data_IF_995265100797
#
_entry.id   IF_995265100797
#
_cell.length_a   1.000
_cell.length_b   1.000
_cell.length_c   1.000
_cell.angle_alpha   90.00
_cell.angle_beta   90.00
_cell.angle_gamma   90.00
#
_symmetry.space_group_name_H-M   'P 1'
#
loop_
_entity.id
_entity.type
_entity.pdbx_description
1 polymer ?
#
# COMPACT_ATOMS: atom_id res chain seq x y z
N UNK A 1 53.13 47.07 6.23
CA UNK A 1 54.23 46.29 5.61
C UNK A 1 54.36 44.66 6.32
N UNK A 2 54.83 43.76 5.06
CA UNK A 2 55.43 44.00 3.68
C UNK A 2 54.06 44.68 2.38
N UNK A 3 54.13 44.48 1.59
CA UNK A 3 54.50 43.55 0.80
C UNK A 3 54.36 41.83 -0.06
N UNK A 4 54.98 41.21 -0.84
CA UNK A 4 54.85 39.97 -1.51
C UNK A 4 55.63 39.11 -1.94
N UNK A 5 55.34 38.01 -1.92
CA UNK A 5 56.17 37.23 -3.01
C UNK A 5 55.36 35.39 -2.97
N UNK A 6 55.21 34.94 -3.63
CA UNK A 6 55.09 34.19 -4.85
C UNK A 6 56.85 33.61 -5.62
N UNK A 7 56.07 32.11 -5.44
CA UNK A 7 56.75 30.89 -6.24
C UNK A 7 55.71 29.80 -5.83
N UNK A 8 55.57 29.22 -6.72
CA UNK A 8 55.99 28.68 -8.43
C UNK A 8 56.88 27.44 -8.05
N UNK A 9 56.81 26.44 -8.44
CA UNK A 9 57.84 25.30 -9.78
C UNK A 9 56.41 24.60 -9.88
N UNK A 10 56.64 23.20 -10.48
CA UNK A 10 56.56 22.04 -11.47
C UNK A 10 56.61 21.45 -11.65
N UNK A 11 55.90 20.03 -12.76
CA UNK A 11 56.12 18.80 -13.32
C UNK A 11 56.70 18.02 -12.63
N UNK A 12 56.14 16.92 -12.53
CA UNK A 12 56.37 15.83 -13.42
C UNK A 12 55.40 14.72 -13.92
N UNK A 13 55.31 14.88 -14.97
CA UNK A 13 54.34 13.71 -15.84
C UNK A 13 55.52 12.49 -16.56
N UNK A 14 55.16 10.96 -15.90
CA UNK A 14 55.36 9.77 -16.77
C UNK A 14 54.25 9.15 -17.17
N UNK A 15 54.63 8.64 -18.43
CA UNK A 15 53.60 7.78 -18.99
C UNK A 15 54.20 5.97 -19.35
N UNK A 16 53.66 5.17 -19.62
CA UNK A 16 53.71 3.74 -19.91
C UNK A 16 54.83 3.32 -20.46
N UNK A 17 55.18 1.75 -20.51
CA UNK A 17 55.24 1.31 -21.61
C UNK A 17 53.29 0.54 -21.91
N UNK A 18 53.25 -0.09 -22.97
CA UNK A 18 52.35 -0.80 -23.38
C UNK A 18 53.43 -2.13 -24.24
N UNK A 19 53.57 -3.23 -23.72
CA UNK A 19 54.49 -4.52 -24.70
C UNK A 19 53.74 -5.76 -23.79
N UNK A 20 52.95 -6.67 -24.95
CA UNK A 20 53.20 -7.10 -25.91
C UNK A 20 52.28 -8.58 -26.05
N UNK A 21 52.20 -8.80 -27.47
CA UNK A 21 50.88 -9.90 -27.83
C UNK A 21 51.79 -10.74 -28.95
N UNK A 22 51.92 -11.88 -28.79
CA UNK A 22 53.01 -13.12 -29.75
C UNK A 22 51.72 -14.28 -29.89
N UNK A 23 52.01 -14.75 -30.90
CA UNK A 23 51.23 -15.47 -31.91
C UNK A 23 51.07 -16.91 -31.32
N UNK A 24 50.09 -17.41 -32.76
CA UNK A 24 49.85 -18.73 -32.84
C UNK A 24 50.93 -19.89 -33.26
N UNK A 25 50.70 -21.08 -33.45
CA UNK A 25 50.58 -22.05 -34.18
C UNK A 25 49.41 -22.71 -34.89
N UNK A 26 49.40 -23.69 -36.18
CA UNK A 26 48.08 -24.08 -36.72
C UNK A 26 48.79 -25.52 -36.93
N UNK A 27 48.19 -26.59 -37.78
CA UNK A 27 46.87 -26.77 -37.88
C UNK A 27 46.98 -28.09 -36.84
N UNK A 28 46.05 -29.34 -37.61
CA UNK A 28 46.22 -29.98 -38.87
C UNK A 28 44.23 -29.88 -39.58
N UNK A 29 44.06 -30.30 -40.59
CA UNK A 29 42.16 -30.41 -40.46
C UNK A 29 42.74 -32.37 -40.65
N UNK A 30 41.63 -32.60 -40.53
CA UNK A 30 40.95 -33.94 -42.04
C UNK A 30 39.73 -34.66 -41.64
N UNK A 31 38.68 -34.87 -41.49
CA UNK A 31 37.72 -35.51 -41.42
C UNK A 31 36.68 -35.41 -42.51
N UNK A 32 35.87 -36.36 -42.96
CA UNK A 32 35.65 -36.71 -44.34
C UNK A 32 33.79 -36.30 -44.57
N UNK A 33 33.05 -36.05 -45.67
CA UNK A 33 32.15 -36.08 -46.10
C UNK A 33 31.14 -37.42 -45.37
N UNK A 34 29.61 -37.15 -44.25
CA UNK A 34 28.73 -37.85 -44.91
C UNK A 34 27.17 -37.07 -45.04
N UNK A 35 26.75 -36.80 -46.50
CA UNK A 35 25.53 -36.05 -46.81
C UNK A 35 24.05 -37.52 -46.60
N UNK A 36 23.64 -36.75 -45.58
CA UNK A 36 22.42 -37.52 -45.94
C UNK A 36 20.81 -36.36 -44.81
N UNK A 37 20.01 -35.76 -45.21
CA UNK A 37 19.02 -35.11 -45.36
C UNK A 37 18.69 -34.79 -44.25
N UNK A 38 18.28 -33.29 -43.35
CA UNK A 38 17.87 -32.73 -42.43
C UNK A 38 16.22 -32.33 -43.70
N UNK A 39 15.19 -32.67 -42.79
CA UNK A 39 13.86 -32.30 -43.29
C UNK A 39 13.90 -31.02 -42.28
N UNK A 40 13.15 -30.19 -43.47
CA UNK A 40 13.12 -28.77 -42.98
C UNK A 40 11.47 -28.56 -43.15
N UNK A 41 11.32 -29.44 -41.68
CA UNK A 41 9.65 -28.87 -41.27
C UNK A 41 9.89 -26.95 -40.86
N UNK A 42 8.83 -26.43 -41.68
CA UNK A 42 8.41 -24.97 -41.98
C UNK A 42 8.16 -24.48 -40.52
N UNK A 43 8.87 -24.16 -39.67
CA UNK A 43 8.05 -22.76 -38.61
C UNK A 43 7.33 -21.86 -39.00
N UNK A 44 6.10 -21.80 -39.32
CA UNK A 44 5.70 -20.84 -39.77
C UNK A 44 5.31 -19.28 -39.28
N UNK A 45 6.67 -18.64 -39.40
CA UNK A 45 6.53 -17.15 -39.22
C UNK A 45 5.49 -16.33 -39.97
N UNK A 46 4.17 -16.35 -38.92
CA UNK A 46 3.40 -15.15 -39.43
C UNK A 46 3.73 -13.97 -40.00
N UNK A 47 4.55 -13.55 -40.74
CA UNK A 47 5.10 -12.08 -40.84
C UNK A 47 4.05 -11.84 -41.21
N UNK A 48 3.01 -10.70 -40.36
CA UNK A 48 2.19 -9.58 -40.87
C UNK A 48 2.74 -8.83 -41.61
N UNK A 49 3.31 -8.92 -42.88
CA UNK A 49 3.75 -7.55 -43.84
C UNK A 49 2.69 -6.51 -44.19
N UNK A 50 1.81 -6.70 -44.33
CA UNK A 50 0.52 -5.53 -44.25
C UNK A 50 0.58 -4.65 -43.71
N UNK A 51 1.14 -3.65 -43.78
CA UNK A 51 1.33 -2.52 -43.34
C UNK A 51 -0.55 -1.70 -42.89
N UNK A 52 -1.19 -2.09 -43.70
CA UNK A 52 -3.09 -2.09 -43.15
C UNK A 52 -3.01 -2.37 -41.74
N UNK A 53 -2.77 -3.95 -41.88
CA UNK A 53 -3.22 -4.51 -40.68
C UNK A 53 -2.21 -4.21 -39.22
N UNK A 54 -1.11 -3.54 -39.36
CA UNK A 54 -0.01 -3.56 -38.34
C UNK A 54 -0.68 -1.65 -38.03
N UNK A 55 -1.10 -1.04 -38.68
CA UNK A 55 -1.72 0.53 -38.54
C UNK A 55 -3.23 0.04 -37.73
N UNK A 56 -4.17 -0.81 -38.42
CA UNK A 56 -5.44 -1.31 -37.28
C UNK A 56 -5.50 -1.75 -36.50
N UNK A 57 -4.09 -2.32 -35.76
CA UNK A 57 -4.02 -3.52 -34.63
C UNK A 57 -3.21 -1.96 -33.91
N UNK A 58 -2.04 -1.28 -34.18
CA UNK A 58 -1.97 0.21 -33.57
C UNK A 58 -3.26 0.94 -33.12
N UNK A 59 -4.39 1.27 -33.90
CA UNK A 59 -5.22 1.58 -33.82
C UNK A 59 -6.01 1.42 -32.42
N UNK A 60 -6.57 -0.06 -32.58
CA UNK A 60 -6.81 -0.90 -31.55
C UNK A 60 -6.00 -0.88 -30.54
N UNK A 61 -4.67 -1.11 -30.36
CA UNK A 61 -3.44 -0.57 -29.31
C UNK A 61 -4.09 0.72 -28.75
N UNK A 62 -4.33 1.62 -29.72
CA UNK A 62 -4.48 3.20 -29.02
C UNK A 62 -6.00 3.73 -28.60
N UNK A 63 -6.55 2.71 -29.10
CA UNK A 63 -8.36 3.21 -28.37
C UNK A 63 -8.54 3.01 -27.13
N UNK A 64 -8.47 4.57 -26.51
CA UNK A 64 -9.02 4.57 -25.36
C UNK A 64 -10.39 4.75 -24.65
N UNK A 65 -10.81 3.52 -25.17
CA UNK A 65 -12.50 3.00 -24.73
C UNK A 65 -13.29 3.32 -23.05
N UNK A 66 -12.03 2.73 -22.21
CA UNK A 66 -12.47 3.13 -20.61
C UNK A 66 -11.70 4.15 -20.38
N UNK A 67 -12.47 5.24 -20.36
CA UNK A 67 -11.79 6.79 -19.81
C UNK A 67 -12.37 6.59 -18.40
N UNK A 68 -11.18 5.98 -17.59
CA UNK A 68 -11.19 6.26 -15.80
C UNK A 68 -10.38 7.25 -15.46
N UNK A 69 -11.06 8.09 -14.52
CA UNK A 69 -9.54 9.03 -14.23
C UNK A 69 -10.52 9.29 -12.47
N UNK A 70 -9.27 8.98 -12.04
CA UNK A 70 -9.38 9.29 -10.52
C UNK A 70 -8.83 9.84 -9.64
N UNK A 71 -9.33 10.94 -8.87
CA UNK A 71 -9.23 12.08 -8.01
C UNK A 71 -8.23 11.53 -7.13
N UNK A 72 -7.15 11.56 -6.32
CA UNK A 72 -6.43 11.51 -5.28
C UNK A 72 -5.91 12.46 -4.52
N UNK A 73 -6.71 12.59 -3.18
CA UNK A 73 -6.00 13.50 -2.00
C UNK A 73 -6.65 13.32 -0.74
N UNK A 74 -6.42 14.21 0.53
CA UNK A 74 -6.71 13.62 1.48
C UNK A 74 -6.87 14.96 2.47
N UNK A 75 -7.36 15.00 3.25
CA UNK A 75 -7.69 15.50 4.66
C UNK A 75 -6.01 16.75 4.77
N UNK A 76 -6.82 17.69 5.22
CA UNK A 76 -5.73 18.62 5.55
C UNK A 76 -5.50 17.99 7.82
N UNK A 77 -4.00 17.57 7.91
CA UNK A 77 -3.94 17.01 9.20
C UNK A 77 -3.33 15.66 8.84
N UNK A 78 -3.60 15.18 8.06
CA UNK A 78 -2.63 13.75 7.60
C UNK A 78 -1.37 13.31 8.06
N UNK A 79 -0.96 12.71 9.18
CA UNK A 79 0.54 11.90 9.26
C UNK A 79 1.45 11.94 8.04
N UNK A 80 2.63 12.48 8.44
CA UNK A 80 3.77 12.00 7.95
C UNK A 80 3.66 10.80 6.79
N UNK A 81 3.80 9.58 7.71
CA UNK A 81 3.49 7.82 6.96
C UNK A 81 2.21 8.60 5.93
N UNK A 82 1.50 8.73 6.19
CA UNK A 82 0.09 8.93 5.40
C UNK A 82 -0.11 9.63 4.07
N UNK A 83 1.23 10.66 4.44
CA UNK A 83 1.61 11.60 2.80
C UNK A 83 2.12 10.57 2.28
N UNK A 84 2.86 9.87 2.47
CA UNK A 84 3.81 9.04 1.96
C UNK A 84 3.31 8.06 0.87
N UNK A 85 2.01 7.20 1.71
CA UNK A 85 0.93 6.44 1.29
C UNK A 85 0.15 6.95 0.31
N UNK A 86 -0.12 8.34 0.19
CA UNK A 86 -0.76 8.77 -0.44
C UNK A 86 -0.30 9.01 -1.46
N UNK A 87 0.94 9.21 -1.53
CA UNK A 87 2.27 9.55 -2.76
C UNK A 87 2.48 8.14 -3.27
N UNK A 88 2.88 7.21 -2.88
CA UNK A 88 3.19 5.69 -3.28
C UNK A 88 1.44 5.11 -4.23
N UNK A 89 0.32 5.42 -3.97
CA UNK A 89 -0.80 5.16 -4.30
C UNK A 89 -1.14 5.97 -5.66
N UNK A 90 -0.86 7.16 -5.80
CA UNK A 90 -0.41 8.28 -6.93
C UNK A 90 0.74 7.76 -8.11
N UNK A 91 1.73 7.11 -7.08
CA UNK A 91 2.71 6.22 -8.47
C UNK A 91 2.31 4.95 -9.02
N UNK A 92 1.64 4.49 -8.35
CA UNK A 92 0.41 3.27 -8.80
C UNK A 92 -0.13 3.94 -9.80
N UNK A 93 -0.70 4.77 -9.22
CA UNK A 93 -2.14 5.00 -10.45
C UNK A 93 -1.77 6.07 -11.57
N UNK A 94 -1.56 5.58 -13.08
CA UNK A 94 -0.96 6.58 -13.79
C UNK A 94 -2.25 7.30 -14.37
N UNK A 95 -3.66 7.43 -14.38
CA UNK A 95 -4.84 8.07 -14.21
C UNK A 95 -4.95 8.65 -12.64
N UNK A 96 -4.17 8.99 -12.31
CA UNK A 96 -5.07 10.01 -10.93
C UNK A 96 -4.61 10.80 -11.58
N UNK A 97 -5.30 11.81 -10.72
CA UNK A 97 -5.25 13.49 -10.72
C UNK A 97 -5.07 14.14 -9.02
N UNK A 98 -3.84 14.49 -9.10
CA UNK A 98 -3.63 15.40 -7.83
C UNK A 98 -4.91 16.71 -7.49
N UNK A 99 -4.72 16.68 -5.75
CA UNK A 99 -5.45 18.26 -5.72
C UNK A 99 -4.76 18.27 -4.69
N UNK A 100 -5.64 19.80 -3.99
CA UNK A 100 -5.31 20.44 -2.53
C UNK A 100 -5.64 19.55 -1.45
N UNK A 101 -5.00 19.57 -0.51
CA UNK A 101 -6.03 18.87 1.18
C UNK A 101 -6.95 19.50 1.56
N UNK A 102 -8.46 18.71 1.35
CA UNK A 102 -9.65 19.42 1.64
C UNK A 102 -9.11 19.69 3.04
N UNK A 103 -10.32 21.12 3.68
CA UNK A 103 -10.18 20.87 5.17
C UNK A 103 -11.61 20.53 6.01
N UNK A 104 -10.85 19.91 7.02
CA UNK A 104 -11.96 18.72 7.78
C UNK A 104 -13.56 19.30 8.59
N UNK A 105 -13.94 20.57 7.47
CA UNK A 105 -14.96 20.94 8.11
C UNK A 105 -15.96 21.13 7.36
N UNK A 106 -15.55 20.77 5.99
CA UNK A 106 -17.07 21.06 4.66
C UNK A 106 -17.49 19.52 4.89
N UNK A 107 -18.92 19.50 4.10
CA UNK A 107 -19.79 18.46 3.92
C UNK A 107 -18.79 18.22 2.87
N UNK A 108 -18.84 16.70 2.60
CA UNK A 108 -17.93 15.99 1.79
C UNK A 108 -18.44 16.10 0.46
N UNK A 109 -20.15 16.55 0.04
CA UNK A 109 -20.54 16.58 -1.40
C UNK A 109 -19.79 17.57 -2.27
N UNK A 110 -18.66 18.44 -1.51
CA UNK A 110 -18.00 19.21 -2.10
C UNK A 110 -16.85 18.51 -3.07
N UNK A 111 -16.65 17.64 -2.45
CA UNK A 111 -15.38 16.11 -3.20
C UNK A 111 -16.17 15.87 -4.46
N UNK A 112 -17.81 15.93 -4.69
CA UNK A 112 -18.04 15.77 -6.34
C UNK A 112 -18.16 16.91 -6.92
N UNK A 113 -18.18 17.82 -6.19
CA UNK A 113 -17.67 19.54 -7.49
C UNK A 113 -16.26 19.56 -7.31
N UNK A 114 -15.36 19.17 -6.74
CA UNK A 114 -13.55 19.46 -6.86
C UNK A 114 -14.00 17.87 -7.99
N UNK A 115 -14.34 16.63 -8.14
CA UNK A 115 -14.04 15.88 -9.38
C UNK A 115 -14.60 15.61 -10.41
N UNK A 116 -15.66 16.84 -10.64
CA UNK A 116 -16.12 17.07 -11.63
C UNK A 116 -15.45 18.44 -12.06
N UNK A 117 -14.89 19.25 -11.46
CA UNK A 117 -14.20 20.03 -12.09
C UNK A 117 -12.79 19.52 -12.95
N UNK A 118 -12.25 18.54 -11.86
CA UNK A 118 -11.08 18.02 -12.57
C UNK A 118 -12.08 17.54 -13.48
N UNK A 119 -12.67 16.69 -13.73
CA UNK A 119 -13.31 16.01 -15.03
C UNK A 119 -12.69 14.40 -14.40
N UNK A 120 -13.37 13.99 -13.18
CA UNK A 120 -12.84 12.59 -12.67
C UNK A 120 -13.97 11.96 -12.29
N UNK A 121 -14.06 10.36 -12.87
CA UNK A 121 -15.22 9.74 -12.58
C UNK A 121 -14.73 8.87 -11.55
N UNK A 122 -14.23 8.96 -10.84
CA UNK A 122 -13.86 7.69 -9.68
C UNK A 122 -12.31 9.11 -8.37
N UNK A 123 -13.07 8.66 -6.90
CA UNK A 123 -12.44 9.44 -6.02
C UNK A 123 -11.88 8.54 -5.43
N UNK A 124 -10.77 8.31 -4.57
CA UNK A 124 -9.93 8.22 -3.63
C UNK A 124 -9.90 9.18 -2.80
N UNK A 125 -10.35 9.45 -1.34
CA UNK A 125 -10.24 10.57 -0.63
C UNK A 125 -9.59 9.81 0.68
N UNK A 126 -8.72 10.39 1.40
CA UNK A 126 -7.90 9.92 2.51
C UNK A 126 -8.09 10.81 4.22
N UNK A 127 -9.29 10.95 4.68
CA UNK A 127 -9.94 11.13 5.43
C UNK A 127 -8.98 10.92 6.96
N UNK A 128 -8.23 11.53 7.93
CA UNK A 128 -7.47 11.85 8.75
C UNK A 128 -8.32 11.87 9.86
N UNK A 129 -8.53 11.45 11.18
CA UNK A 129 -9.22 11.45 12.45
C UNK A 129 -8.14 11.68 13.40
N UNK A 130 -7.97 12.29 14.11
CA UNK A 130 -7.81 13.02 15.18
C UNK A 130 -6.23 13.10 15.16
N UNK A 131 -5.57 13.22 14.05
CA UNK A 131 -4.08 12.73 13.40
C UNK A 131 -3.45 11.30 14.24
N UNK A 132 -4.80 10.23 13.88
CA UNK A 132 -4.12 8.61 14.74
C UNK A 132 -4.81 7.76 14.02
N UNK A 133 -5.98 7.86 13.36
CA UNK A 133 -6.94 7.34 12.84
C UNK A 133 -6.87 7.55 10.88
N UNK A 134 -6.64 7.08 9.95
CA UNK A 134 -6.91 6.92 9.04
C UNK A 134 -7.89 6.09 8.18
N UNK A 135 -9.05 6.92 7.54
CA UNK A 135 -9.97 6.17 6.88
C UNK A 135 -9.71 6.99 5.53
N UNK A 136 -9.64 5.62 4.57
CA UNK A 136 -10.29 5.77 2.76
C UNK A 136 -11.52 5.56 2.70
N UNK A 137 -12.18 6.68 2.05
CA UNK A 137 -13.02 6.65 1.05
C UNK A 137 -12.80 6.80 -0.38
N UNK A 138 -13.22 5.10 -0.71
CA UNK A 138 -13.56 5.24 -2.58
C UNK A 138 -15.20 5.38 -2.92
N UNK A 139 -15.05 6.14 -3.95
CA UNK A 139 -16.34 6.41 -4.65
C UNK A 139 -16.26 6.48 -6.07
N UNK A 140 -17.06 6.25 -6.88
CA UNK A 140 -17.91 6.65 -8.09
C UNK A 140 -18.73 7.59 -7.57
N UNK A 141 -18.20 9.04 -8.36
CA UNK A 141 -18.46 10.41 -8.93
C UNK A 141 -19.07 10.55 -10.17
N UNK A 142 -20.40 11.19 -9.94
CA UNK A 142 -20.93 12.13 -8.97
C UNK A 142 -21.53 10.83 -7.94
N UNK A 143 -22.91 10.11 -9.40
CA UNK A 143 -23.92 9.28 -8.45
C UNK A 143 -23.53 8.43 -7.30
N UNK A 144 -22.31 8.14 -6.85
CA UNK A 144 -22.09 6.78 -5.74
C UNK A 144 -22.31 5.52 -6.81
N UNK A 145 -21.81 4.26 -6.10
CA UNK A 145 -21.91 4.36 -4.84
C UNK A 145 -20.64 5.04 -4.17
N UNK A 146 -20.48 4.92 -2.50
CA UNK A 146 -19.00 5.52 -1.83
C UNK A 146 -18.97 3.98 -0.77
N UNK A 147 -18.07 3.95 -0.67
CA UNK A 147 -17.79 2.85 0.54
C UNK A 147 -16.60 3.32 1.54
N UNK A 148 -16.55 3.16 2.63
CA UNK A 148 -15.48 3.90 4.00
C UNK A 148 -14.90 2.82 4.33
N UNK A 149 -14.02 2.55 3.93
CA UNK A 149 -12.73 2.10 4.69
C UNK A 149 -11.95 2.54 6.07
N UNK A 150 -11.65 1.30 6.87
CA UNK A 150 -10.70 1.80 8.04
C UNK A 150 -9.34 1.46 7.26
N UNK A 151 -8.58 2.30 7.46
CA UNK A 151 -6.78 1.57 6.60
C UNK A 151 -5.85 1.49 7.50
N UNK A 152 -5.95 0.01 7.97
CA UNK A 152 -4.92 -0.81 8.94
C UNK A 152 -3.74 -0.91 8.77
N UNK A 153 -2.19 -1.37 9.21
CA UNK A 153 -1.09 -1.50 8.86
C UNK A 153 -0.39 -1.33 7.42
N UNK A 154 -0.47 0.11 7.68
CA UNK A 154 0.24 1.04 6.36
C UNK A 154 1.73 0.51 6.28
N UNK A 155 2.37 0.36 5.53
CA UNK A 155 3.76 0.34 5.47
C UNK A 155 4.10 0.77 4.06
N UNK A 156 4.88 1.93 3.61
CA UNK A 156 5.14 2.33 2.83
C UNK A 156 6.08 2.07 1.83
N UNK A 157 6.40 2.16 0.43
CA UNK A 157 7.15 1.75 -0.28
C UNK A 157 8.40 2.22 0.22
N UNK A 158 9.07 3.11 1.03
CA UNK A 158 10.04 3.71 1.77
C UNK A 158 10.15 2.98 2.93
N UNK A 159 9.25 2.62 3.81
CA UNK A 159 9.55 1.95 5.11
C UNK A 159 9.56 0.47 5.15
N UNK A 160 9.70 0.10 3.90
CA UNK A 160 9.90 -1.85 4.21
C UNK A 160 11.30 -1.84 3.34
N UNK A 161 12.10 -2.81 3.47
CA UNK A 161 13.06 -3.35 2.52
C UNK A 161 13.01 -4.25 1.25
N UNK A 162 11.77 -3.85 0.89
CA UNK A 162 11.30 -4.88 0.01
C UNK A 162 12.58 -4.45 -1.60
N UNK A 163 12.99 -5.98 -2.42
CA UNK A 163 13.44 -5.92 -3.26
C UNK A 163 12.92 -5.07 -4.66
N UNK A 164 11.73 -5.90 -4.75
CA UNK A 164 10.88 -5.37 -5.80
C UNK A 164 11.06 -3.93 -6.72
N UNK A 165 11.09 -3.51 -7.76
CA UNK A 165 10.46 -2.63 -8.18
C UNK A 165 9.50 -2.63 -9.62
N UNK A 166 8.99 -0.94 -10.21
CA UNK A 166 8.51 -1.32 -10.72
C UNK A 166 8.13 -0.20 -11.82
N UNK A 167 8.51 -0.02 -13.66
CA UNK A 167 8.43 0.84 -14.08
C UNK A 167 6.48 1.64 -14.05
N UNK A 168 7.03 2.99 -13.86
CA UNK A 168 6.52 3.78 -13.28
C UNK A 168 5.14 3.91 -14.24
N UNK A 169 4.11 3.68 -14.07
CA UNK A 169 3.00 3.75 -15.25
C UNK A 169 2.94 2.54 -16.04
N UNK A 170 3.46 1.16 -15.63
CA UNK A 170 2.79 -0.16 -16.58
C UNK A 170 1.81 -0.36 -16.34
N UNK A 171 0.87 -1.31 -16.84
CA UNK A 171 -0.19 -1.86 -16.79
C UNK A 171 -0.45 -3.14 -15.35
N UNK A 172 -0.89 -2.82 -13.99
CA UNK A 172 -0.75 -3.71 -13.37
C UNK A 172 -1.86 -4.62 -13.67
N UNK A 173 -1.90 -6.17 -13.52
CA UNK A 173 -2.72 -7.18 -13.34
C UNK A 173 -3.09 -6.84 -12.03
N UNK A 174 -5.02 -7.23 -12.37
CA UNK A 174 -5.07 -7.11 -11.17
C UNK A 174 -5.85 -8.78 -10.62
N UNK A 175 -4.99 -9.25 -9.56
CA UNK A 175 -5.49 -11.06 -8.78
C UNK A 175 -6.69 -10.09 -7.74
N UNK A 176 -7.65 -11.16 -7.97
CA UNK A 176 -8.67 -10.91 -6.58
C UNK A 176 -8.59 -12.49 -6.20
N UNK A 177 -8.82 -12.78 -5.38
CA UNK A 177 -9.45 -13.61 -4.16
C UNK A 177 -10.65 -14.38 -4.53
N UNK A 178 -10.99 -15.46 -5.22
CA UNK A 178 -12.38 -16.25 -5.10
C UNK A 178 -13.31 -15.59 -3.68
N UNK A 179 -13.41 -15.52 -2.72
CA UNK A 179 -13.88 -15.27 -1.51
C UNK A 179 -14.70 -13.66 -1.82
N UNK A 180 -14.14 -12.90 -3.17
CA UNK A 180 -14.62 -11.60 -3.12
C UNK A 180 -16.34 -12.06 -4.07
N UNK A 181 -15.96 -13.32 -4.79
CA UNK A 181 -17.75 -13.39 -5.50
C UNK A 181 -18.29 -14.28 -4.40
N UNK A 182 -18.40 -14.39 -3.60
CA UNK A 182 -19.40 -15.28 -2.64
C UNK A 182 -20.47 -14.39 -2.03
N UNK A 183 -20.26 -12.97 -1.57
CA UNK A 183 -21.43 -12.62 -1.26
C UNK A 183 -21.19 -10.92 -1.93
N UNK A 184 -22.24 -9.96 -2.57
CA UNK A 184 -22.67 -8.93 -3.42
C UNK A 184 -21.96 -7.64 -2.43
N UNK A 185 -21.70 -7.46 -1.12
CA UNK A 185 -20.92 -6.58 -0.59
C UNK A 185 -19.34 -6.70 -1.39
N UNK A 186 -18.90 -7.83 -1.48
CA UNK A 186 -17.56 -7.83 -1.87
C UNK A 186 -17.45 -7.74 -3.45
N UNK A 187 -18.24 -8.30 -4.26
CA UNK A 187 -18.46 -8.36 -5.79
C UNK A 187 -18.50 -6.81 -6.02
N UNK A 188 -18.91 -5.69 -5.04
CA UNK A 188 -19.14 -4.64 -5.40
C UNK A 188 -18.03 -4.12 -4.59
N UNK A 189 -17.31 -4.58 -3.77
CA UNK A 189 -15.68 -4.10 -3.78
C UNK A 189 -14.42 -4.34 -4.66
N UNK A 190 -14.73 -5.62 -5.33
CA UNK A 190 -13.85 -5.95 -6.68
C UNK A 190 -14.58 -5.37 -7.27
N UNK A 191 -15.34 -5.16 -7.77
CA UNK A 191 -16.01 -3.63 -9.24
C UNK A 191 -15.36 -2.76 -8.88
N UNK A 192 -15.86 -2.55 -7.52
CA UNK A 192 -15.66 -0.66 -7.21
C UNK A 192 -13.77 -0.89 -7.59
N UNK A 193 -12.91 -2.10 -6.48
CA UNK A 193 -11.29 -1.52 -6.84
C UNK A 193 -11.04 -2.03 -8.02
N UNK A 194 -11.63 -2.52 -9.30
CA UNK A 194 -11.20 -2.92 -10.12
C UNK A 194 -10.91 -1.69 -11.19
N UNK A 195 -11.98 -1.00 -10.89
CA UNK A 195 -12.20 0.51 -11.96
C UNK A 195 -11.60 1.54 -11.22
N UNK A 196 -10.88 1.45 -9.90
CA UNK A 196 -9.85 2.72 -9.94
C UNK A 196 -8.53 1.89 -9.78
N UNK A 197 -8.27 0.70 -9.34
CA UNK A 197 -6.99 0.29 -9.74
C UNK A 197 -6.65 -0.30 -10.99
N UNK A 198 -7.40 -0.54 -11.60
CA UNK A 198 -6.92 -0.96 -13.02
C UNK A 198 -6.60 0.46 -13.98
N UNK A 199 -5.33 0.51 -14.45
CA UNK A 199 -4.95 1.23 -15.25
C UNK A 199 -5.53 1.04 -16.77
N UNK A 200 -6.14 2.00 -17.27
CA UNK A 200 -6.75 2.10 -18.23
C UNK A 200 -5.80 2.03 -20.02
N UNK A 201 -6.82 0.74 -21.07
CA UNK A 201 -5.64 1.14 -22.03
C UNK A 201 -5.52 2.37 -23.03
N UNK A 202 -4.65 3.26 -23.43
CA UNK A 202 -4.84 4.45 -24.06
C UNK A 202 -4.90 5.64 -23.59
N UNK A 203 -4.58 5.48 -21.94
CA UNK A 203 -4.22 6.82 -21.35
C UNK A 203 -2.81 6.98 -21.29
N UNK A 204 -2.71 8.63 -21.96
CA UNK A 204 -1.49 9.30 -21.84
C UNK A 204 -0.05 8.87 -21.07
N UNK A 205 -0.46 8.81 -19.67
CA UNK A 205 0.93 7.95 -18.87
C UNK A 205 0.89 6.56 -18.67
N UNK A 206 0.12 5.80 -19.26
CA UNK A 206 0.01 4.51 -19.11
C UNK A 206 1.16 3.67 -20.47
N UNK A 207 2.05 2.64 -19.78
CA UNK A 207 3.26 2.39 -20.62
C UNK A 207 2.16 1.27 -21.22
N UNK A 208 2.92 0.54 -22.15
CA UNK A 208 1.78 -0.77 -22.79
C UNK A 208 2.30 -2.11 -21.92
N UNK A 209 3.76 -2.48 -21.44
CA UNK A 209 4.21 -3.59 -20.44
C UNK A 209 3.14 -3.73 -19.32
N UNK A 210 2.82 -5.18 -18.87
CA UNK A 210 2.89 -6.11 -17.75
C UNK A 210 4.04 -5.79 -16.98
N UNK A 211 4.41 -5.72 -15.65
CA UNK A 211 5.21 -5.65 -15.08
C UNK A 211 4.92 -6.17 -13.63
N UNK A 212 4.02 -5.77 -13.07
CA UNK A 212 3.59 -5.56 -11.58
C UNK A 212 1.98 -6.24 -11.49
N UNK A 213 1.79 -6.93 -10.55
CA UNK A 213 0.62 -7.40 -9.89
C UNK A 213 -0.25 -6.86 -8.70
N UNK A 214 -1.25 -6.32 -8.66
CA UNK A 214 -2.00 -6.14 -7.36
C UNK A 214 -2.94 -6.97 -7.30
N UNK A 215 -2.53 -7.55 -5.79
CA UNK A 215 -3.45 -9.08 -5.39
C UNK A 215 -4.26 -8.34 -4.16
N UNK A 216 -5.48 -8.67 -4.08
CA UNK A 216 -6.45 -8.21 -3.30
C UNK A 216 -6.97 -9.78 -2.68
N UNK A 217 -6.71 -10.00 -1.15
CA UNK A 217 -7.11 -11.10 -0.81
C UNK A 217 -8.14 -10.24 0.53
N UNK A 218 -8.73 -11.80 1.21
CA UNK A 218 -9.89 -11.61 2.17
C UNK A 218 -10.03 -12.24 3.34
N UNK A 219 -8.87 -11.94 4.35
CA UNK A 219 -8.89 -12.35 5.37
C UNK A 219 -9.35 -11.27 6.39
N UNK A 220 -9.86 -12.37 7.76
CA UNK A 220 -10.71 -12.01 8.79
C UNK A 220 -12.05 -10.62 8.75
N UNK A 221 -12.48 -10.65 7.27
CA UNK A 221 -13.38 -10.03 6.70
C UNK A 221 -12.66 -8.25 6.30
N UNK A 222 -11.58 -8.29 5.99
CA UNK A 222 -10.66 -7.21 5.77
C UNK A 222 -9.95 -7.30 4.53
N UNK A 223 -10.34 -6.53 3.35
CA UNK A 223 -9.32 -6.61 2.32
C UNK A 223 -7.63 -6.25 2.46
N UNK A 224 -6.99 -7.44 2.26
CA UNK A 224 -5.54 -7.24 2.18
C UNK A 224 -5.03 -6.67 0.81
N UNK A 225 -4.05 -5.80 0.70
CA UNK A 225 -3.50 -5.53 -0.62
C UNK A 225 -1.70 -5.58 -0.42
N UNK A 226 -1.71 -6.45 -1.75
CA UNK A 226 -0.24 -6.22 -1.90
C UNK A 226 0.57 -6.39 -3.27
N UNK A 227 1.40 -5.88 -3.70
CA UNK A 227 2.16 -5.06 -5.11
C UNK A 227 3.23 -6.25 -5.53
N UNK A 228 3.37 -6.89 -6.52
CA UNK A 228 4.64 -8.00 -6.50
C UNK A 228 4.53 -7.45 -7.97
N UNK A 229 6.40 -7.11 -8.45
CA UNK A 229 6.77 -7.00 -9.11
C UNK A 229 6.91 -8.69 -10.16
N UNK A 230 6.65 -8.98 -11.32
CA UNK A 230 6.63 -10.12 -12.32
C UNK A 230 8.28 -10.41 -13.05
N UNK A 231 9.13 -10.74 -12.44
CA UNK A 231 9.94 -11.16 -12.78
C UNK A 231 10.15 -12.44 -13.91
N UNK A 232 11.01 -12.51 -14.84
CA UNK A 232 10.57 -13.24 -15.70
C UNK A 232 12.21 -14.15 -15.98
N UNK A 233 12.86 -15.22 -15.67
CA UNK A 233 13.89 -15.57 -15.76
C UNK A 233 14.35 -16.08 -16.80
N UNK A 234 15.33 -15.34 -17.73
CA UNK A 234 15.76 -15.38 -19.02
C UNK A 234 16.98 -16.61 -19.01
N UNK A 235 16.39 -17.64 -18.47
CA UNK A 235 17.29 -18.94 -18.62
C UNK A 235 16.64 -19.63 -20.37
N UNK A 236 17.84 -19.39 -21.22
CA UNK A 236 17.44 -19.75 -22.17
C UNK A 236 16.73 -21.38 -22.81
N UNK A 237 15.81 -21.42 -23.84
CA UNK A 237 15.09 -22.41 -23.70
C UNK A 237 14.53 -22.95 -23.29
N UNK A 238 13.63 -22.51 -22.03
CA UNK A 238 12.75 -22.87 -20.92
C UNK A 238 11.97 -21.86 -20.36
N UNK A 239 10.50 -21.99 -20.95
CA UNK A 239 9.38 -21.32 -20.41
C UNK A 239 9.14 -21.91 -18.37
N UNK A 240 10.28 -21.39 -17.97
CA UNK A 240 9.74 -21.03 -16.24
C UNK A 240 8.96 -20.37 -16.15
N UNK A 241 7.85 -20.58 -14.58
CA UNK A 241 6.85 -20.34 -14.22
C UNK A 241 7.29 -18.61 -13.47
N UNK A 242 6.56 -17.39 -14.05
CA UNK A 242 7.32 -16.40 -13.71
C UNK A 242 7.47 -16.08 -11.91
N UNK A 243 8.62 -15.56 -11.60
CA UNK A 243 8.73 -15.30 -9.93
C UNK A 243 8.06 -13.81 -9.47
N UNK A 244 7.28 -14.00 -8.25
CA UNK A 244 6.57 -12.42 -7.66
C UNK A 244 7.49 -11.94 -6.60
N UNK A 245 8.52 -11.02 -7.08
CA UNK A 245 8.65 -10.33 -6.15
C UNK A 245 8.58 -8.98 -5.46
N UNK A 246 8.18 -9.35 -3.77
CA UNK A 246 7.09 -7.54 -3.18
C UNK A 246 7.82 -6.26 -3.67
N UNK A 247 7.12 -5.40 -3.83
CA UNK A 247 7.10 -3.65 -4.29
C UNK A 247 6.64 -3.07 -3.36
N UNK A 248 5.68 -3.66 -2.84
CA UNK A 248 4.81 -2.55 -1.48
C UNK A 248 3.97 -1.62 -2.89
N UNK A 249 3.33 -0.41 -1.61
CA UNK A 249 3.01 -0.58 -0.58
C UNK A 249 2.20 -1.70 0.12
N UNK A 250 2.47 -2.09 1.78
CA UNK A 250 1.28 -3.09 2.12
C UNK A 250 0.24 -2.36 3.33
N UNK A 251 -0.79 -2.83 2.95
CA UNK A 251 -2.35 -2.23 3.81
C UNK A 251 -3.13 -2.99 3.92
N UNK A 252 -3.76 -3.02 4.71
CA UNK A 252 -4.97 -3.84 4.92
C UNK A 252 -6.55 -2.74 5.39
N UNK A 253 -7.78 -3.06 4.32
CA UNK A 253 -8.64 -2.10 4.29
C UNK A 253 -9.70 -2.97 5.48
N UNK A 254 -9.98 -2.53 6.36
CA UNK A 254 -11.45 -2.83 6.95
C UNK A 254 -12.54 -1.95 6.97
N UNK A 255 -13.48 -3.18 6.20
CA UNK A 255 -14.62 -2.08 5.85
C UNK A 255 -15.72 -1.60 6.65
N UNK A 256 -16.14 -0.47 6.68
CA UNK A 256 -16.82 0.38 7.65
C UNK A 256 -18.18 0.61 7.13
N UNK A 257 -18.98 0.91 6.33
CA UNK A 257 -20.11 1.22 5.56
C UNK A 257 -20.15 1.32 3.91
N UNK A 258 -21.12 0.75 3.61
CA UNK A 258 -21.05 1.53 1.96
C UNK A 258 -22.48 2.26 2.12
N UNK A 259 -22.89 3.40 1.14
CA UNK A 259 -23.46 3.91 0.96
C UNK A 259 -23.93 4.34 -0.27
N UNK A 260 -25.26 4.75 -0.75
CA UNK A 260 -25.87 4.59 -2.00
C UNK A 260 -25.14 6.01 -2.77
N UNK A 261 -25.37 6.94 -2.27
CA UNK A 261 -24.63 7.92 -2.79
C UNK A 261 -23.19 8.19 -3.02
N UNK A 262 -22.36 9.16 -3.65
CA UNK A 262 -21.02 9.41 -3.70
C UNK A 262 -20.84 10.71 -2.22
N UNK A 263 -20.26 10.41 -1.49
CA UNK A 263 -19.83 10.84 -0.11
C UNK A 263 -21.00 11.24 0.73
N UNK A 264 -22.59 10.01 0.33
CA UNK A 264 -23.69 10.57 1.51
C UNK A 264 -24.57 9.50 0.63
N UNK A 265 -25.87 10.20 1.19
CA UNK A 265 -27.06 9.21 1.07
C UNK A 265 -27.26 8.16 2.24
N UNK A 266 -28.07 7.50 1.45
CA UNK A 266 -28.33 6.13 2.70
C UNK A 266 -27.30 5.04 2.99
N UNK A 267 -27.00 4.51 4.11
CA UNK A 267 -26.17 3.82 4.05
C UNK A 267 -27.17 2.50 3.89
N UNK A 268 -26.33 1.44 2.85
CA UNK A 268 -26.75 0.04 2.01
C UNK A 268 -26.07 -0.96 3.06
N UNK A 269 -25.34 -0.95 3.58
CA UNK A 269 -24.32 -1.74 4.20
C UNK A 269 -23.75 -1.26 5.56
N UNK A 270 -23.29 -1.93 6.93
CA UNK A 270 -22.81 -1.72 8.04
C UNK A 270 -21.86 -2.77 8.58
N UNK A 271 -20.52 -2.95 8.45
CA UNK A 271 -19.97 -4.14 8.90
C UNK A 271 -20.01 -3.99 10.54
N UNK A 272 -21.21 -5.61 10.92
CA UNK A 272 -21.22 -5.96 12.02
C UNK A 272 -19.87 -5.73 13.25
N UNK A 273 -18.72 -6.25 12.37
CA UNK A 273 -17.43 -6.64 12.68
C UNK A 273 -16.36 -5.45 12.74
N UNK A 274 -16.96 -4.37 12.63
CA UNK A 274 -16.17 -3.24 12.93
C UNK A 274 -15.94 -2.16 14.14
N UNK A 275 -15.36 -2.24 15.13
CA UNK A 275 -14.96 -1.48 16.25
C UNK A 275 -14.20 -0.26 15.99
N UNK A 276 -14.71 0.61 16.08
CA UNK A 276 -13.51 1.95 15.58
C UNK A 276 -12.43 2.10 16.76
N UNK A 277 -11.33 2.56 16.49
CA UNK A 277 -10.30 2.51 17.09
C UNK A 277 -10.38 3.63 18.34
N UNK A 278 -11.76 4.47 18.27
CA UNK A 278 -11.78 5.29 19.41
C UNK A 278 -12.71 4.70 20.52
N UNK A 279 -13.21 3.72 19.84
CA UNK A 279 -14.24 2.48 21.07
C UNK A 279 -13.43 1.22 21.78
N UNK A 280 -11.99 1.00 20.74
CA UNK A 280 -11.24 0.53 21.35
C UNK A 280 -10.53 1.21 22.21
N UNK A 281 -9.84 2.28 22.09
CA UNK A 281 -9.09 2.97 22.90
C UNK A 281 -9.69 3.39 24.39
N UNK A 282 -11.21 3.38 24.28
CA UNK A 282 -12.15 3.96 25.45
C UNK A 282 -12.18 2.52 26.28
N UNK A 283 -12.67 1.56 25.17
CA UNK A 283 -12.71 0.47 25.89
C UNK A 283 -11.41 -0.13 26.78
N UNK A 284 -10.26 0.01 26.27
CA UNK A 284 -8.93 0.14 27.15
C UNK A 284 -9.20 0.64 28.17
N UNK A 285 -8.96 1.83 28.44
CA UNK A 285 -8.90 2.69 29.16
C UNK A 285 -10.15 2.82 30.29
N UNK A 286 -10.78 2.29 30.18
CA UNK A 286 -12.40 2.02 31.28
C UNK A 286 -11.50 0.13 31.83
N UNK A 287 -11.08 -0.28 30.98
CA UNK A 287 -9.98 -1.52 31.54
C UNK A 287 -9.36 -1.15 32.16
N UNK A 288 -8.28 -0.18 32.22
CA UNK A 288 -7.66 0.13 32.98
C UNK A 288 -7.86 1.32 34.61
N UNK A 289 -9.33 2.32 34.40
CA UNK A 289 -9.47 2.20 35.19
C UNK A 289 -10.58 1.83 36.10
N UNK A 290 -10.71 0.94 35.67
CA UNK A 290 -11.51 -0.58 36.57
C UNK A 290 -10.70 -1.15 37.36
N UNK A 291 -9.73 -1.24 36.72
CA UNK A 291 -8.27 -2.28 37.48
C UNK A 291 -8.03 -1.43 38.90
N UNK A 292 -7.74 0.30 38.75
CA UNK A 292 -7.20 1.23 39.79
C UNK A 292 -8.42 1.21 41.07
N UNK A 293 -9.94 1.18 40.28
CA UNK A 293 -10.86 1.69 41.04
C UNK A 293 -11.32 0.16 42.02
N UNK A 294 -10.92 -1.48 41.27
CA UNK A 294 -11.23 -2.44 42.27
C UNK A 294 -9.60 -2.50 43.31
N UNK A 295 -8.42 -2.11 42.74
CA UNK A 295 -7.39 -2.11 43.52
C UNK A 295 -7.80 -0.98 45.14
N UNK A 296 -8.34 -0.02 44.33
CA UNK A 296 -8.06 1.15 45.80
C UNK A 296 -10.10 0.34 46.37
N UNK A 297 -10.75 -0.50 46.05
CA UNK A 297 -11.48 -0.95 47.05
C UNK A 297 -10.82 -2.45 47.74
N UNK A 298 -9.98 -2.63 47.09
CA UNK A 298 -9.32 -3.88 47.95
C UNK A 298 -8.62 -3.17 48.87
N UNK A 299 -7.96 -2.10 48.46
CA UNK A 299 -6.77 -1.15 49.76
C UNK A 299 -7.74 -1.20 50.73
N UNK A 300 -9.29 -0.37 50.62
CA UNK A 300 -9.96 -0.18 51.42
C UNK A 300 -10.83 -1.26 52.42
N UNK A 301 -10.93 -1.99 51.70
CA UNK A 301 -11.68 -3.34 52.17
C UNK A 301 -10.26 -4.33 53.17
N UNK A 302 -9.01 -3.88 52.98
CA UNK A 302 -7.68 -4.57 53.31
C UNK A 302 -7.57 -3.80 54.93
N UNK A 303 -7.88 -2.20 54.82
CA UNK A 303 -8.28 -1.76 56.12
C UNK A 303 -9.32 -1.64 56.93
N UNK A 304 -10.36 -1.77 56.52
CA UNK A 304 -11.78 -2.19 57.10
C UNK A 304 -11.16 -3.54 57.80
N UNK A 305 -10.86 -4.44 57.36
CA UNK A 305 -10.55 -6.02 57.70
C UNK A 305 -9.46 -5.39 58.83
N UNK A 306 -8.36 -4.89 58.50
CA UNK A 306 -7.77 -4.44 59.75
C UNK A 306 -8.23 -4.19 61.12
N UNK A 307 -8.98 -3.03 60.94
CA UNK A 307 -9.63 -2.29 61.82
C UNK A 307 -10.77 -3.16 62.66
N UNK A 308 -11.72 -4.09 61.86
CA UNK A 308 -12.07 -4.78 62.64
C UNK A 308 -11.84 -6.07 63.23
N UNK A 309 -10.35 -6.46 62.90
CA UNK A 309 -9.68 -7.38 63.37
C UNK A 309 -8.73 -6.53 64.42
N UNK A 310 -9.19 -5.91 65.11
CA UNK A 310 -8.30 -5.07 66.42
C UNK A 310 -9.11 -5.49 67.52
N UNK A 311 -8.28 -6.47 67.99
CA UNK A 311 -9.26 -7.29 69.05
C UNK A 311 -9.07 -5.69 70.46
N UNK A 312 -10.10 -5.59 71.38
CA UNK A 312 -10.48 -4.85 72.57
C UNK A 312 -9.24 -4.98 73.01
N UNK A 313 -8.88 -3.78 73.42
CA UNK A 313 -8.14 -3.99 74.92
C UNK A 313 -8.18 -4.68 76.41
N UNK A 314 -8.14 -5.94 77.02
CA UNK A 314 -8.88 -6.37 77.84
C UNK A 314 -8.80 -5.55 79.03
N UNK A 315 -10.07 -5.73 79.63
CA UNK A 315 -10.09 -4.09 80.48
C UNK A 315 -9.33 -4.62 81.85
N UNK A 316 -8.49 -5.26 82.54
CA UNK A 316 -7.91 -6.22 83.08
C UNK A 316 -6.41 -5.12 83.08
N UNK A 317 -5.71 -5.28 82.28
CA UNK A 317 -4.51 -4.33 81.96
C UNK A 317 -4.57 -2.65 82.45
N UNK A 318 -5.66 -2.57 83.01
CA UNK A 318 -5.57 -1.07 83.39
C UNK A 318 -5.50 -1.56 85.20
N UNK A 319 -5.43 -2.55 85.70
CA UNK A 319 -4.70 -2.80 87.13
C UNK A 319 -3.13 -2.48 87.26
N UNK A 320 -2.93 -2.95 86.68
CA UNK A 320 -1.07 -3.08 87.06
C UNK A 320 -0.46 -1.41 86.87
N UNK A 321 -1.57 -0.37 85.95
CA UNK A 321 -0.74 0.82 86.57
C UNK A 321 -1.81 1.70 87.60
N UNK A 322 -2.21 0.74 88.79
CA UNK A 322 -2.80 1.63 89.99
C UNK A 322 -2.00 1.17 90.82
N UNK A 323 -0.95 0.47 90.88
CA UNK A 323 0.41 0.61 91.64
C UNK A 323 1.51 0.98 92.51
N UNK A 324 1.54 2.16 91.25
CA UNK A 324 2.41 3.26 91.17
C UNK A 324 2.62 4.25 91.97
N UNK A 325 1.75 4.17 92.87
CA UNK A 325 1.01 5.42 93.73
C UNK A 325 0.86 5.25 95.31
N UNK A 326 2.20 5.06 95.83
CA UNK A 326 1.96 4.67 97.96
C UNK A 326 3.57 4.91 98.08
#
# INVERSE_FOLDING_TARGET
MLKRKLAADAKKRTKKPKHETTSQPQQPSDEEHEDMEQSHESQSQVEITDKKTQKALHRDLSRYINKQRVLVFASRGIRHRDRHFMQDLRDLLPHHKKDVKLDEKGKLSVINEIAEMKNCNSTIYLESRKKQDLYMWLSKTPNGPSVKFLVQNIHTMAEVKLTGNCLKGSRPLLCFDAIFDTTPVYQLFKTLLQQLFGAPKGHPKVKPFIDHVFSFFIVDNRVWFRNYQVVYDAVEGKTNDPVLVEIGPRFVLNPVRVFSGSFGGSTLWENPHYISPNAMRASLHRRQSTKFINRTAAIAAMKQHHQDSLIPDPEVDTVFHATEQQ
#
